data_IF_472871344788
#
_entry.id   IF_472871344788
#
_cell.length_a   1.000
_cell.length_b   1.000
_cell.length_c   1.000
_cell.angle_alpha   90.00
_cell.angle_beta   90.00
_cell.angle_gamma   90.00
#
_symmetry.space_group_name_H-M   'P 1'
#
loop_
_entity.id
_entity.type
_entity.pdbx_description
1 polymer ?
#
# COMPACT_ATOMS: atom_id res chain seq x y z
N UNK A 1 7.28 11.14 -10.32
CA UNK A 1 6.68 10.27 -11.57
C UNK A 1 6.29 9.12 -10.16
N UNK A 2 4.97 8.61 -10.29
CA UNK A 2 4.39 8.03 -9.25
C UNK A 2 4.48 6.07 -10.15
N UNK A 3 4.76 5.66 -10.08
CA UNK A 3 4.44 4.06 -10.80
C UNK A 3 3.61 2.94 -9.50
N UNK A 4 2.72 2.41 -9.80
CA UNK A 4 2.09 1.60 -8.90
C UNK A 4 2.16 0.21 -9.66
N UNK A 5 2.67 -0.64 -8.87
CA UNK A 5 2.31 -2.18 -9.61
C UNK A 5 0.83 -3.02 -8.72
N UNK A 6 0.65 -3.43 -9.37
CA UNK A 6 -1.07 -4.04 -9.00
C UNK A 6 -0.51 -5.90 -9.22
N UNK A 7 -0.87 -6.28 -7.84
CA UNK A 7 -1.75 -7.97 -7.80
C UNK A 7 -2.10 -8.35 -6.75
N UNK A 8 -2.22 -9.73 -6.83
CA UNK A 8 -3.52 -10.30 -6.30
C UNK A 8 -2.87 -11.08 -5.44
N UNK A 9 -3.47 -11.68 -4.04
CA UNK A 9 -2.99 -12.83 -3.32
C UNK A 9 -4.17 -13.04 -2.96
N UNK A 10 -4.35 -14.65 -2.57
CA UNK A 10 -5.00 -15.88 -2.15
C UNK A 10 -5.00 -15.77 -0.61
N UNK A 11 -6.12 -14.99 -0.16
CA UNK A 11 -6.20 -15.17 1.62
C UNK A 11 -6.21 -16.29 2.23
N UNK A 12 -5.92 -17.40 1.84
CA UNK A 12 -5.99 -19.63 1.76
C UNK A 12 -4.42 -19.74 2.05
N UNK A 13 -3.56 -18.73 1.14
CA UNK A 13 -2.51 -18.88 0.82
C UNK A 13 -1.57 -17.86 1.89
N UNK A 14 -2.02 -17.26 2.99
CA UNK A 14 -1.10 -16.61 3.77
C UNK A 14 -0.44 -17.42 4.57
N UNK A 15 0.43 -17.16 4.96
CA UNK A 15 1.24 -17.85 6.12
C UNK A 15 0.45 -17.42 7.32
N UNK A 16 1.04 -18.76 8.08
CA UNK A 16 -0.05 -19.29 9.58
C UNK A 16 0.46 -18.15 10.89
N UNK A 17 -0.35 -17.66 11.50
CA UNK A 17 0.07 -16.30 12.62
C UNK A 17 -0.14 -15.27 12.37
N UNK A 18 -0.19 -14.88 10.55
CA UNK A 18 -0.32 -13.49 10.71
C UNK A 18 -1.84 -12.60 10.64
N UNK A 19 -2.46 -11.88 10.66
CA UNK A 19 -3.81 -11.19 9.99
C UNK A 19 -4.06 -11.17 9.06
N UNK A 20 -5.55 -11.39 9.00
CA UNK A 20 -6.91 -11.53 7.57
C UNK A 20 -6.65 -9.69 7.52
N UNK A 21 -6.34 -9.49 6.13
CA UNK A 21 -6.06 -8.57 4.95
C UNK A 21 -6.62 -8.43 4.31
N UNK A 22 -7.47 -7.15 3.56
CA UNK A 22 -7.93 -7.20 2.25
C UNK A 22 -6.79 -6.39 0.92
N UNK A 23 -5.95 -5.70 1.96
CA UNK A 23 -4.65 -5.22 1.22
C UNK A 23 -3.48 -5.07 1.52
N UNK A 24 -2.42 -5.27 0.94
CA UNK A 24 -0.83 -4.99 1.59
C UNK A 24 -0.43 -3.91 0.50
N UNK A 25 0.42 -3.26 1.29
CA UNK A 25 1.43 -2.38 0.42
C UNK A 25 2.79 -2.25 0.80
N UNK A 26 3.36 -2.82 -0.38
CA UNK A 26 4.79 -3.11 -0.66
C UNK A 26 5.53 -1.71 -0.41
N UNK A 27 6.18 -1.27 0.26
CA UNK A 27 6.73 0.20 0.00
C UNK A 27 8.21 -0.28 0.29
N UNK A 28 8.88 -0.78 0.11
CA UNK A 28 10.53 -0.85 0.82
C UNK A 28 10.50 -0.04 2.14
N UNK A 29 10.08 -0.41 3.05
CA UNK A 29 10.03 0.62 4.29
C UNK A 29 10.22 1.94 3.23
N UNK A 30 9.68 2.70 3.13
CA UNK A 30 9.57 3.73 2.31
C UNK A 30 10.38 4.43 1.79
N UNK A 31 11.58 3.70 1.11
CA UNK A 31 12.68 3.92 0.41
C UNK A 31 11.98 4.22 -1.17
N UNK A 32 10.85 3.09 -1.56
CA UNK A 32 10.30 3.34 -3.01
C UNK A 32 9.96 4.75 -3.54
N UNK A 33 9.74 5.49 -2.09
CA UNK A 33 8.84 6.22 -2.05
C UNK A 33 9.49 7.87 -2.20
N UNK A 34 11.17 7.49 -0.91
CA UNK A 34 11.68 8.64 -0.81
C UNK A 34 13.23 8.39 -0.72
N UNK A 35 14.05 9.16 -1.02
CA UNK A 35 16.17 8.99 -1.72
C UNK A 35 16.54 8.79 -0.05
N UNK A 36 15.96 9.62 0.81
CA UNK A 36 16.07 9.54 2.19
C UNK A 36 15.33 9.08 3.39
N UNK A 37 15.90 8.85 4.40
CA UNK A 37 14.97 8.26 5.40
C UNK A 37 14.04 9.20 6.27
N UNK A 38 12.82 9.21 6.11
CA UNK A 38 12.08 10.44 6.67
C UNK A 38 11.73 10.23 8.31
N UNK A 39 11.93 10.94 8.79
CA UNK A 39 12.05 11.77 10.44
C UNK A 39 10.49 10.38 10.71
N UNK A 40 10.56 10.12 11.86
CA UNK A 40 9.01 9.19 12.40
C UNK A 40 8.29 9.92 12.33
N UNK A 41 7.79 11.59 12.52
CA UNK A 41 6.63 12.26 12.77
C UNK A 41 6.54 12.48 11.36
N UNK A 42 7.10 12.15 10.60
CA UNK A 42 6.25 12.19 9.01
C UNK A 42 5.95 11.10 8.16
N UNK A 43 6.17 9.87 9.13
CA UNK A 43 5.55 8.48 8.67
C UNK A 43 4.14 8.49 8.40
N UNK A 44 3.30 9.14 8.94
CA UNK A 44 1.71 9.08 8.63
C UNK A 44 1.33 10.47 7.60
N UNK A 45 1.82 11.29 7.60
CA UNK A 45 1.95 12.19 7.00
C UNK A 45 1.67 12.47 5.14
N UNK A 46 2.87 11.30 5.12
CA UNK A 46 2.81 10.89 3.49
C UNK A 46 2.14 9.92 2.89
N UNK A 47 1.89 9.82 1.47
CA UNK A 47 1.15 8.94 0.35
C UNK A 47 0.45 7.65 1.19
N UNK A 48 1.73 7.10 1.73
CA UNK A 48 1.51 5.40 2.37
C UNK A 48 0.77 5.66 3.49
N UNK A 49 1.22 6.64 4.41
CA UNK A 49 0.51 6.96 5.61
C UNK A 49 -1.04 6.78 5.85
N UNK A 50 -1.38 7.86 4.53
CA UNK A 50 -2.79 8.78 4.40
C UNK A 50 -3.47 6.99 3.78
N UNK A 51 -3.15 6.49 3.10
CA UNK A 51 -3.81 5.45 2.29
C UNK A 51 -4.03 4.12 3.88
N UNK A 52 -3.14 3.90 4.36
CA UNK A 52 -3.21 3.07 5.59
C UNK A 52 -4.10 3.73 6.53
N UNK A 53 -3.95 5.16 6.99
CA UNK A 53 -4.89 5.51 7.82
C UNK A 53 -6.89 5.30 7.00
N UNK A 54 -7.30 5.90 5.87
CA UNK A 54 -8.31 6.37 5.21
C UNK A 54 -8.89 4.35 5.40
N UNK A 55 -7.85 3.36 4.73
CA UNK A 55 -8.46 1.94 5.07
C UNK A 55 -8.78 1.89 6.69
N UNK A 56 -7.95 1.81 7.28
CA UNK A 56 -8.70 1.99 8.65
C UNK A 56 -9.52 2.42 9.22
N UNK A 57 -9.83 3.51 8.41
CA UNK A 57 -11.35 4.43 9.06
C UNK A 57 -12.27 3.52 8.25
N UNK A 58 -12.05 3.29 7.37
CA UNK A 58 -13.43 2.27 6.45
C UNK A 58 -13.27 0.91 6.97
N UNK A 59 -12.85 0.92 8.26
CA UNK A 59 -12.48 -0.81 8.51
C UNK A 59 -12.38 -1.77 7.42
N UNK A 60 -11.75 -1.40 6.55
CA UNK A 60 -10.96 -1.93 5.80
C UNK A 60 -9.93 -2.84 6.24
N UNK A 61 -9.60 -4.16 6.71
CA UNK A 61 -8.02 -4.11 6.96
C UNK A 61 -7.14 -4.25 6.38
N UNK A 62 -6.19 -3.83 6.66
CA UNK A 62 -4.97 -3.62 5.53
C UNK A 62 -3.27 -4.17 6.38
N UNK A 63 -1.96 -4.14 5.15
CA UNK A 63 -1.21 -3.87 6.26
C UNK A 63 -0.44 -3.69 5.56
N UNK A 64 0.83 -2.97 5.94
CA UNK A 64 0.87 -2.20 7.26
C UNK A 64 -0.25 -1.64 7.79
N UNK A 65 -0.92 -1.90 8.78
CA UNK A 65 -1.80 -0.88 9.64
C UNK A 65 -1.79 -0.88 11.05
N UNK A 66 -1.28 -2.23 11.61
CA UNK A 66 -1.39 -2.33 13.01
C UNK A 66 -0.28 -3.06 13.57
N UNK A 67 0.29 -1.96 14.38
CA UNK A 67 2.14 -2.27 14.41
C UNK A 67 2.08 -3.22 15.59
N UNK A 68 1.11 -3.37 16.49
CA UNK A 68 1.30 -4.08 17.47
C UNK A 68 0.28 -5.42 17.07
N UNK A 69 0.02 -6.04 15.85
CA UNK A 69 -0.32 -7.34 15.45
C UNK A 69 0.80 -7.62 14.54
N UNK A 70 1.14 -9.33 14.11
CA UNK A 70 1.44 -9.36 13.20
C UNK A 70 0.76 -9.68 11.76
N UNK A 71 1.64 -8.70 10.73
CA UNK A 71 1.33 -8.63 9.66
C UNK A 71 2.21 -8.61 8.83
N UNK A 72 1.69 -9.08 7.80
CA UNK A 72 2.31 -9.83 6.15
C UNK A 72 2.35 -8.78 5.37
N UNK A 73 3.58 -8.21 5.60
CA UNK A 73 4.25 -6.71 4.96
C UNK A 73 4.88 -7.14 3.71
N UNK A 74 4.89 -7.22 2.42
CA UNK A 74 5.58 -7.02 1.62
C UNK A 74 6.78 -6.03 1.63
N UNK A 75 8.45 -6.25 1.17
CA UNK A 75 9.06 -4.70 1.36
C UNK A 75 9.12 -4.62 -0.84
N UNK A 76 8.09 -5.02 -0.71
CA UNK A 76 8.02 -4.93 -2.56
C UNK A 76 8.90 -5.54 -3.45
N UNK A 77 8.32 -6.18 -4.86
CA UNK A 77 8.88 -6.65 -5.29
C UNK A 77 10.01 -6.23 -6.25
N UNK A 78 10.63 -6.79 -7.43
CA UNK A 78 11.89 -6.51 -8.11
C UNK A 78 11.51 -4.53 -9.19
N UNK A 79 10.41 -4.27 -9.91
CA UNK A 79 9.36 -3.42 -10.03
C UNK A 79 9.48 -2.40 -8.88
N UNK A 80 8.88 -2.85 -7.97
CA UNK A 80 9.04 -1.41 -6.90
C UNK A 80 10.64 -0.83 -6.36
N UNK A 81 11.73 -2.21 -6.37
CA UNK A 81 12.73 -2.26 -5.50
C UNK A 81 13.57 -1.41 -7.13
N UNK A 82 13.23 -1.65 -7.83
CA UNK A 82 14.72 -0.69 -9.38
C UNK A 82 14.16 0.62 -9.43
N UNK A 83 12.63 0.92 -9.84
CA UNK A 83 11.82 2.13 -10.22
C UNK A 83 11.58 2.95 -9.20
N UNK A 84 11.51 2.94 -7.56
CA UNK A 84 11.76 3.94 -6.64
C UNK A 84 12.61 4.99 -6.25
N UNK A 85 12.14 5.50 -5.50
CA UNK A 85 13.03 6.68 -5.25
C UNK A 85 14.61 6.46 -4.70
N UNK A 86 15.14 5.66 -4.52
CA UNK A 86 16.24 5.12 -4.10
C UNK A 86 16.98 4.86 -4.85
N UNK A 87 16.43 4.64 -6.85
CA UNK A 87 16.79 4.65 -7.59
C UNK A 87 17.13 5.35 -8.75
N UNK A 88 16.24 5.82 -8.70
CA UNK A 88 15.95 6.78 -9.73
C UNK A 88 15.33 8.16 -8.84
N UNK A 89 15.77 9.42 -8.87
CA UNK A 89 15.23 10.43 -8.52
C UNK A 89 14.55 11.19 -8.71
N UNK A 90 13.13 11.27 -8.01
CA UNK A 90 12.31 12.12 -8.45
C UNK A 90 11.13 10.80 -8.88
N UNK A 91 11.61 9.76 -8.91
CA UNK A 91 10.62 8.58 -9.01
C UNK A 91 9.89 7.88 -7.96
N UNK A 92 8.31 8.31 -7.44
CA UNK A 92 8.30 7.11 -6.49
C UNK A 92 7.50 5.73 -7.19
N UNK A 93 7.61 4.70 -6.11
CA UNK A 93 6.62 3.36 -6.27
C UNK A 93 5.86 2.98 -5.51
N UNK A 94 4.60 1.90 -5.60
CA UNK A 94 4.36 1.27 -4.51
C UNK A 94 3.58 0.30 -5.07
N UNK A 95 3.81 -1.09 -4.49
CA UNK A 95 3.07 -2.01 -4.83
C UNK A 95 1.68 -2.07 -3.98
N UNK A 96 0.53 -2.77 -4.39
CA UNK A 96 -0.69 -2.95 -3.89
C UNK A 96 -0.95 -4.41 -4.00
N UNK A 97 -1.43 -5.31 -3.21
CA UNK A 97 -2.17 -5.99 -3.28
C UNK A 97 -3.18 -6.18 -3.03
N UNK A 98 -4.32 -6.97 -3.78
CA UNK A 98 -5.64 -7.23 -3.68
C UNK A 98 -5.87 -8.76 -2.78
N UNK A 99 -6.80 -8.82 -1.77
CA UNK A 99 -7.13 -10.47 -1.78
C UNK A 99 -8.24 -10.70 -2.56
N UNK A 100 -8.47 -12.17 -2.85
CA UNK A 100 -8.87 -12.61 -3.75
C UNK A 100 -10.32 -12.22 -3.58
N UNK A 101 -11.47 -12.02 -2.12
CA UNK A 101 -12.11 -11.24 -2.14
C UNK A 101 -12.36 -9.77 -2.32
N UNK A 102 -11.33 -8.93 -2.82
CA UNK A 102 -11.00 -7.27 -3.44
C UNK A 102 -11.40 -7.64 -4.59
N UNK A 103 -10.83 -8.63 -5.49
CA UNK A 103 -10.50 -8.97 -6.85
C UNK A 103 -11.93 -9.42 -7.41
N UNK A 104 -12.64 -10.56 -6.61
CA UNK A 104 -13.30 -11.72 -7.74
C UNK A 104 -14.38 -11.53 -7.09
N UNK A 105 -14.66 -11.77 -5.43
CA UNK A 105 -15.97 -11.84 -4.92
C UNK A 105 -16.57 -11.10 -4.14
N UNK A 106 -16.53 -9.84 -3.78
CA UNK A 106 -17.29 -8.73 -3.47
C UNK A 106 -17.20 -7.32 -4.21
N UNK A 107 -17.92 -7.27 -4.89
CA UNK A 107 -18.00 -6.13 -6.18
C UNK A 107 -18.35 -4.91 -5.02
N UNK A 108 -19.12 -4.46 -4.47
CA UNK A 108 -19.20 -3.45 -3.13
C UNK A 108 -17.76 -2.87 -2.76
N UNK A 109 -17.07 -3.79 -1.98
CA UNK A 109 -16.16 -3.61 -1.35
C UNK A 109 -14.89 -3.71 -2.38
N UNK A 110 -14.54 -3.79 -3.54
CA UNK A 110 -13.89 -4.11 -4.71
C UNK A 110 -14.28 -2.63 -4.93
N UNK A 111 -15.46 -1.96 -5.35
CA UNK A 111 -15.79 -0.44 -5.81
C UNK A 111 -15.51 0.58 -4.73
N UNK A 112 -15.65 0.59 -3.48
CA UNK A 112 -15.03 0.93 -2.30
C UNK A 112 -13.51 1.40 -2.44
N UNK A 113 -12.88 0.33 -2.23
CA UNK A 113 -11.21 0.12 -2.63
C UNK A 113 -11.08 0.89 -3.92
N UNK A 114 -11.56 0.69 -4.68
CA UNK A 114 -10.83 1.45 -5.81
C UNK A 114 -11.09 2.80 -5.79
N UNK A 115 -12.74 3.14 -5.86
CA UNK A 115 -12.56 4.78 -5.40
C UNK A 115 -11.98 5.33 -4.68
N UNK A 116 -11.76 4.41 -3.45
CA UNK A 116 -10.59 5.07 -2.35
C UNK A 116 -9.14 5.80 -3.21
N UNK A 117 -8.75 4.69 -3.70
CA UNK A 117 -7.04 4.63 -3.89
C UNK A 117 -7.09 5.35 -5.23
N UNK A 118 -8.44 5.81 -6.00
CA UNK A 118 -8.32 6.62 -6.75
C UNK A 118 -8.07 8.10 -6.46
N UNK A 119 -9.19 8.37 -5.39
CA UNK A 119 -9.12 9.69 -4.79
C UNK A 119 -8.02 10.04 -4.33
N UNK A 120 -7.31 9.17 -3.62
CA UNK A 120 -6.10 9.59 -2.74
C UNK A 120 -5.03 9.26 -3.78
N UNK A 121 -4.77 8.95 -4.87
CA UNK A 121 -3.74 9.07 -6.01
C UNK A 121 -4.17 10.14 -6.59
N UNK A 122 -5.45 10.87 -7.11
CA UNK A 122 -5.57 12.02 -7.68
C UNK A 122 -5.08 12.90 -7.12
N UNK A 123 -5.15 13.00 -5.38
CA UNK A 123 -5.07 14.05 -4.85
C UNK A 123 -3.64 14.22 -4.41
N UNK A 124 -2.70 13.26 -4.58
CA UNK A 124 -1.37 13.27 -4.63
C UNK A 124 -0.49 13.55 -5.58
N UNK A 125 -1.14 13.33 -6.98
CA UNK A 125 -0.75 13.54 -7.97
C UNK A 125 -0.82 14.97 -8.82
N UNK A 126 -2.11 15.85 -8.23
CA UNK A 126 -2.88 16.69 -8.29
C UNK A 126 -1.84 17.90 -6.85
N UNK A 127 -1.56 17.37 -6.34
CA UNK A 127 -0.76 18.56 -5.15
C UNK A 127 0.41 19.13 -6.07
N UNK A 128 0.09 20.26 -6.86
CA UNK A 128 0.46 21.39 -7.44
C UNK A 128 0.83 22.64 -6.19
#
# INVERSE_FOLDING_TARGET
>A
SLLIDIHGFEKKNRPSGYRDVELIFGTNNLESFYSETLPKKSLDSNLRGNLINKFLELNIPIAPGHPKRKEYVLTGGYITKQYGASHIPKSKAIQIEFSDRVRLFDKDLRNVVLLTLAEIFFKEVTKI
#
